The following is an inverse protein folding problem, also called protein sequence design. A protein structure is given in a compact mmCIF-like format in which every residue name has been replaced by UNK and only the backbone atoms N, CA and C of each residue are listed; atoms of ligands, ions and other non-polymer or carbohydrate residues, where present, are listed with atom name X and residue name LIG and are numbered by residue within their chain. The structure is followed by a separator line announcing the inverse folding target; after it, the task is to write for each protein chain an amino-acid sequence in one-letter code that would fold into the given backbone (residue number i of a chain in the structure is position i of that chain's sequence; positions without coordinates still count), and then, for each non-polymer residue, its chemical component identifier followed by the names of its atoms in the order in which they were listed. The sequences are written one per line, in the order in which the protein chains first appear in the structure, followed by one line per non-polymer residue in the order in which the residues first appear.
data_IF_627019519732
#
_entry.id   IF_627019519732
#
_cell.length_a   1.000
_cell.length_b   1.000
_cell.length_c   1.000
_cell.angle_alpha   90.00
_cell.angle_beta   90.00
_cell.angle_gamma   90.00
#
_symmetry.space_group_name_H-M   'P 1'
#
loop_
_entity.id
_entity.type
_entity.pdbx_description
1 polymer ?
#
# COMPACT_ATOMS: atom_id res chain seq x y z
N UNK A 1 25.80 3.97 -4.33
CA UNK A 1 24.51 2.91 -4.52
C UNK A 1 23.75 3.17 -5.60
N UNK A 2 23.20 2.26 -6.25
CA UNK A 2 21.68 2.60 -6.65
C UNK A 2 20.71 2.39 -6.09
N UNK A 3 19.37 3.40 -5.70
CA UNK A 3 18.27 3.69 -5.28
C UNK A 3 17.59 2.20 -5.69
N UNK A 4 16.86 1.71 -4.47
CA UNK A 4 15.18 1.13 -5.07
C UNK A 4 14.93 1.12 -5.26
N UNK A 5 13.86 0.78 -6.40
CA UNK A 5 12.83 1.63 -7.25
C UNK A 5 11.34 1.46 -6.56
N UNK A 6 10.76 2.25 -6.12
CA UNK A 6 8.99 1.89 -6.07
C UNK A 6 8.71 1.99 -7.47
N UNK A 7 7.24 1.40 -7.75
CA UNK A 7 6.72 1.99 -8.64
C UNK A 7 5.38 1.77 -7.95
N UNK A 8 4.40 2.75 -8.02
CA UNK A 8 3.16 3.04 -8.01
C UNK A 8 2.16 3.23 -9.41
N UNK A 9 1.36 2.16 -9.11
CA UNK A 9 0.11 2.20 -10.40
C UNK A 9 -0.67 2.92 -9.64
N UNK A 10 -1.94 4.13 -10.15
CA UNK A 10 -2.66 4.64 -9.65
C UNK A 10 -4.03 3.71 -10.48
N UNK A 11 -4.97 3.25 -9.98
CA UNK A 11 -5.65 2.52 -10.73
C UNK A 11 -6.59 3.43 -11.15
N UNK A 12 -7.39 3.63 -9.92
CA UNK A 12 -8.84 4.51 -9.76
C UNK A 12 -9.13 5.32 -8.65
N UNK A 13 -9.88 6.39 -8.51
CA UNK A 13 -10.88 6.86 -7.30
C UNK A 13 -12.11 6.22 -7.07
N UNK A 14 -12.98 5.53 -6.30
CA UNK A 14 -14.04 5.19 -6.56
C UNK A 14 -14.70 5.81 -5.12
N UNK A 15 -16.00 6.71 -5.51
CA UNK A 15 -16.14 7.65 -4.56
C UNK A 15 -15.20 8.52 -3.83
N UNK A 16 -14.75 8.10 -2.34
CA UNK A 16 -13.71 8.85 -1.57
C UNK A 16 -12.88 8.20 -1.53
N UNK A 17 -12.95 6.97 -2.13
CA UNK A 17 -11.49 6.02 -1.88
C UNK A 17 -10.68 6.04 -2.89
N UNK A 18 -9.25 5.97 -2.47
CA UNK A 18 -8.18 5.89 -3.67
C UNK A 18 -7.61 4.62 -3.36
N UNK A 19 -6.98 3.67 -4.56
CA UNK A 19 -6.14 2.95 -4.95
C UNK A 19 -5.49 2.53 -5.69
N UNK A 20 -3.81 2.34 -4.96
CA UNK A 20 -2.84 2.03 -5.71
C UNK A 20 -2.41 1.26 -5.87
N UNK A 21 -1.61 0.80 -6.59
CA UNK A 21 -0.51 -0.88 -6.81
C UNK A 21 0.83 -0.37 -6.40
N UNK A 22 1.40 -0.86 -5.38
CA UNK A 22 3.02 -0.74 -4.97
C UNK A 22 3.77 -1.49 -5.21
N UNK A 23 4.29 -1.93 -6.37
CA UNK A 23 5.59 -2.61 -6.38
C UNK A 23 7.07 -2.30 -5.93
N UNK A 24 7.51 -3.10 -4.81
CA UNK A 24 8.87 -3.53 -4.99
C UNK A 24 9.90 -4.35 -4.89
N UNK A 25 11.18 -3.85 -5.40
CA UNK A 25 12.18 -5.81 -5.99
C UNK A 25 12.03 -6.66 -5.21
N UNK A 26 11.38 -8.17 -5.60
CA UNK A 26 11.14 -9.15 -4.79
C UNK A 26 10.44 -9.36 -3.72
N UNK A 27 9.22 -8.09 -3.86
CA UNK A 27 8.39 -8.45 -3.01
C UNK A 27 7.12 -8.09 -3.22
N UNK A 28 5.81 -9.37 -3.18
CA UNK A 28 4.77 -9.46 -3.80
C UNK A 28 3.89 -7.89 -3.95
N UNK A 29 2.99 -7.17 -4.59
CA UNK A 29 2.32 -5.92 -4.82
C UNK A 29 1.81 -5.80 -3.91
N UNK A 30 1.75 -4.55 -3.31
CA UNK A 30 0.61 -4.27 -2.21
C UNK A 30 -0.52 -3.67 -2.91
N UNK A 31 -1.76 -3.59 -2.32
CA UNK A 31 -3.29 -2.75 -2.69
C UNK A 31 -2.74 -2.06 -1.75
N UNK A 32 -2.38 -0.33 -1.97
CA UNK A 32 -3.02 0.90 -1.48
C UNK A 32 -4.48 0.66 -1.16
N UNK A 33 -4.67 1.67 0.13
CA UNK A 33 -6.48 2.23 -0.02
C UNK A 33 -6.05 3.03 0.82
N UNK A 34 -6.28 4.71 0.26
CA UNK A 34 -6.53 5.20 1.33
C UNK A 34 -7.96 6.26 1.55
N UNK A 35 -8.54 6.99 2.32
CA UNK A 35 -9.70 7.15 2.71
C UNK A 35 -9.48 8.11 4.00
N UNK A 36 -10.36 8.66 4.17
CA UNK A 36 -10.98 9.81 4.99
C UNK A 36 -10.64 9.45 6.91
N UNK A 37 -11.10 7.86 7.20
CA UNK A 37 -11.04 7.43 8.59
C UNK A 37 -10.89 5.71 8.34
N UNK A 38 -10.50 5.24 9.29
CA UNK A 38 -10.18 3.65 9.52
C UNK A 38 -11.28 3.15 9.25
N UNK A 39 -12.97 3.76 9.65
CA UNK A 39 -14.05 3.16 8.87
C UNK A 39 -14.20 3.16 8.45
N UNK A 40 -13.78 3.99 7.54
CA UNK A 40 -13.96 4.41 5.62
C UNK A 40 -13.30 3.56 5.32
N UNK A 41 -12.25 2.97 5.57
CA UNK A 41 -11.32 2.04 4.96
C UNK A 41 -11.86 0.90 5.65
N UNK A 42 -12.19 0.11 6.54
CA UNK A 42 -13.13 -1.08 6.99
C UNK A 42 -14.02 -1.13 5.83
N UNK A 43 -15.30 -0.16 5.57
CA UNK A 43 -16.23 0.02 4.43
C UNK A 43 -16.05 -0.43 3.12
N UNK A 44 -14.67 -0.02 2.73
CA UNK A 44 -14.29 0.00 1.59
C UNK A 44 -13.82 -1.51 1.27
N UNK A 45 -12.71 -1.95 2.82
CA UNK A 45 -12.51 -3.25 2.34
C UNK A 45 -13.53 -4.21 2.30
N UNK A 46 -14.72 -4.26 2.90
CA UNK A 46 -16.04 -4.94 3.02
C UNK A 46 -16.65 -4.78 1.46
N UNK A 47 -16.72 -3.97 1.10
CA UNK A 47 -17.05 -4.02 -0.67
C UNK A 47 -16.38 -4.98 -1.66
N UNK A 48 -15.07 -4.50 -1.77
CA UNK A 48 -14.04 -4.95 -2.30
C UNK A 48 -14.11 -6.69 -1.68
N UNK A 49 -14.83 -7.78 -0.61
CA UNK A 49 -14.61 -8.44 -0.34
C UNK A 49 -12.91 -8.82 0.06
N UNK A 50 -12.54 -7.43 0.44
CA UNK A 50 -10.67 -8.03 1.32
C UNK A 50 -10.96 -8.34 2.77
N UNK A 51 -12.06 -8.21 3.43
CA UNK A 51 -11.92 -8.01 4.83
C UNK A 51 -11.50 -9.19 5.73
N UNK A 52 -10.99 -10.62 4.94
CA UNK A 52 -10.15 -11.62 5.16
C UNK A 52 -8.77 -11.59 5.29
N UNK A 53 -8.37 -10.57 4.35
CA UNK A 53 -7.24 -10.24 3.97
C UNK A 53 -6.02 -9.63 4.86
N UNK A 54 -4.98 -9.88 5.20
CA UNK A 54 -3.98 -9.35 5.98
C UNK A 54 -3.54 -8.12 5.59
N UNK A 55 -3.38 -6.51 6.08
CA UNK A 55 -3.38 -5.43 6.47
C UNK A 55 -2.67 -4.88 7.03
N UNK A 56 -2.07 -3.51 7.11
CA UNK A 56 -0.93 -2.88 7.82
C UNK A 56 -1.80 -1.33 7.38
N UNK A 57 -1.45 -1.14 8.77
CA UNK A 57 -1.99 0.46 8.64
C UNK A 57 -0.79 1.49 9.59
N UNK A 58 0.33 0.61 9.43
CA UNK A 58 1.92 1.23 10.17
C UNK A 58 2.36 2.26 9.28
N UNK A 59 2.14 2.48 8.23
CA UNK A 59 2.56 3.36 7.42
C UNK A 59 3.85 2.64 6.52
N UNK A 60 3.79 3.01 5.69
CA UNK A 60 4.95 2.69 4.25
C UNK A 60 6.35 2.46 4.63
N UNK A 61 6.55 3.32 5.75
CA UNK A 61 8.17 3.15 6.21
C UNK A 61 8.22 2.35 7.09
N UNK A 62 7.30 1.34 8.33
CA UNK A 62 7.46 0.09 8.61
C UNK A 62 7.41 -0.75 7.51
N UNK A 63 6.34 -0.47 6.82
CA UNK A 63 6.19 -2.23 6.18
C UNK A 63 7.64 -2.49 5.55
N UNK A 64 8.15 -1.30 4.54
CA UNK A 64 8.89 -1.23 3.98
C UNK A 64 10.37 -2.21 4.76
N UNK A 65 10.53 -1.64 6.23
CA UNK A 65 11.51 -2.06 6.73
C UNK A 65 10.95 -3.60 7.58
N UNK A 66 9.62 -3.99 7.36
CA UNK A 66 9.54 -5.20 7.79
C UNK A 66 9.99 -6.15 6.49
N UNK A 67 9.86 -5.57 4.88
CA UNK A 67 10.25 -6.38 3.91
C UNK A 67 11.76 -6.85 3.97
N UNK A 68 12.43 -5.87 4.72
CA UNK A 68 14.02 -6.04 4.65
C UNK A 68 14.60 -4.80 4.09
N UNK A 69 13.57 -4.33 3.24
CA UNK A 69 14.24 -2.84 2.89
C UNK A 69 14.63 -1.77 3.78
N UNK A 70 15.54 -0.87 3.07
CA UNK A 70 16.23 0.47 3.66
C UNK A 70 15.46 1.37 3.04
N UNK A 71 14.23 1.79 4.10
CA UNK A 71 13.32 3.70 3.71
C UNK A 71 14.48 4.54 3.04
N UNK A 72 15.28 4.39 3.61
CA UNK A 72 16.38 5.54 3.12
C UNK A 72 17.29 5.33 2.05
N UNK A 73 17.48 4.09 1.62
CA UNK A 73 17.64 3.67 0.01
C UNK A 73 16.57 3.77 -0.97
N UNK A 74 15.23 4.13 -0.56
CA UNK A 74 14.45 3.56 -1.74
C UNK A 74 14.78 5.40 -2.49
N UNK A 75 14.03 5.17 -3.93
CA UNK A 75 13.52 6.11 -4.21
C UNK A 75 12.18 6.50 -4.64
N UNK A 76 11.27 7.18 -4.20
CA UNK A 76 10.04 7.37 -4.97
C UNK A 76 9.62 8.18 -5.91
#
# INVERSE_FOLDING_TARGET
MEKIPRKSFVIQSFKDWYFDIDQYPNVPPYLEIEGKSEEHLREGMKLLGLDNNRTSNKGERILIKEMGLDWYNMKF
#
